data_IF_330579292285
#
_entry.id   IF_330579292285
#
_cell.length_a   1.000
_cell.length_b   1.000
_cell.length_c   1.000
_cell.angle_alpha   90.00
_cell.angle_beta   90.00
_cell.angle_gamma   90.00
#
_symmetry.space_group_name_H-M   'P 1'
#
loop_
_entity.id
_entity.type
_entity.pdbx_description
1 polymer ?
#
# COMPACT_ATOMS: atom_id res chain seq x y z
N UNK A 1 11.26 -9.91 -5.81
CA UNK A 1 11.51 -8.71 -5.08
C UNK A 1 11.42 -8.95 -3.54
N UNK A 2 12.82 -8.64 -2.74
CA UNK A 2 12.84 -8.77 -1.39
C UNK A 2 11.76 -7.99 -0.66
N UNK A 3 11.65 -8.50 0.68
CA UNK A 3 10.57 -7.65 1.47
C UNK A 3 10.66 -6.51 1.78
N UNK A 4 12.09 -6.07 2.23
CA UNK A 4 12.83 -4.64 2.17
C UNK A 4 12.15 -3.31 0.88
N UNK A 5 12.54 -3.80 0.20
CA UNK A 5 12.57 -3.43 -1.26
C UNK A 5 10.82 -3.07 -1.63
N UNK A 6 9.56 -4.12 -1.40
CA UNK A 6 8.13 -4.10 -1.14
C UNK A 6 8.18 -2.54 0.00
N UNK A 7 8.69 -2.68 0.80
CA UNK A 7 8.00 -1.86 1.79
C UNK A 7 8.53 -0.43 1.77
N UNK A 8 9.70 -0.50 1.34
CA UNK A 8 10.18 0.68 0.47
C UNK A 8 8.83 1.33 -0.79
N UNK A 9 8.70 0.59 -1.97
CA UNK A 9 8.20 0.65 -3.00
C UNK A 9 6.84 1.37 -1.88
N UNK A 10 5.63 0.89 -1.27
CA UNK A 10 5.02 1.06 -0.44
C UNK A 10 4.60 2.20 0.19
N UNK A 11 6.09 2.48 0.81
CA UNK A 11 6.57 3.68 1.35
C UNK A 11 5.95 5.01 -0.15
N UNK A 12 6.94 4.80 -0.61
CA UNK A 12 6.98 6.08 -1.63
C UNK A 12 5.66 6.05 -2.94
N UNK A 13 5.14 5.20 -3.34
CA UNK A 13 3.63 4.90 -3.71
C UNK A 13 2.86 5.68 -3.09
N UNK A 14 2.74 5.52 -1.61
CA UNK A 14 1.37 6.20 -0.56
C UNK A 14 1.84 8.04 -0.80
N UNK A 15 3.20 7.83 -1.32
CA UNK A 15 3.48 9.50 -0.57
C UNK A 15 3.35 9.71 -2.36
N UNK A 16 2.98 9.61 -3.10
CA UNK A 16 3.49 9.71 -4.18
C UNK A 16 2.10 11.30 -4.28
N UNK A 17 1.58 10.79 -3.74
CA UNK A 17 0.09 11.52 -3.98
C UNK A 17 -1.17 10.82 -5.08
N UNK A 18 -0.48 9.90 -5.98
CA UNK A 18 -1.35 9.50 -7.55
C UNK A 18 -2.35 8.85 -6.82
N UNK A 19 -2.39 8.16 -5.44
CA UNK A 19 -3.70 7.41 -4.94
C UNK A 19 -4.45 8.38 -3.63
N UNK A 20 -4.18 9.40 -3.48
CA UNK A 20 -5.16 10.54 -2.35
C UNK A 20 -4.10 10.28 -1.42
N UNK A 21 -4.68 11.18 -0.53
CA UNK A 21 -4.08 11.47 1.35
C UNK A 21 -4.23 10.26 1.79
N UNK A 22 -4.81 8.75 1.44
CA UNK A 22 -4.48 7.38 2.02
C UNK A 22 -5.49 6.53 0.71
N UNK A 23 -4.85 5.07 0.89
CA UNK A 23 -4.71 4.21 0.77
C UNK A 23 -5.85 3.18 0.99
N UNK A 24 -6.74 2.54 0.29
CA UNK A 24 -7.70 1.23 0.98
C UNK A 24 -7.33 0.15 0.49
N UNK A 25 -7.88 -1.09 1.05
CA UNK A 25 -7.63 -2.33 0.46
C UNK A 25 -8.49 -2.82 -0.89
N UNK A 26 -9.68 -1.43 -0.53
CA UNK A 26 -10.66 -1.85 -2.25
C UNK A 26 -9.79 -0.98 -2.83
N UNK A 27 -9.21 -0.49 -3.31
CA UNK A 27 -8.42 0.30 -4.38
C UNK A 27 -7.98 -0.66 -5.40
N UNK A 28 -8.60 -0.73 -6.48
CA UNK A 28 -8.16 -1.70 -7.75
C UNK A 28 -6.72 -1.08 -8.09
N UNK A 29 -6.45 0.08 -8.83
CA UNK A 29 -5.28 0.61 -8.94
C UNK A 29 -3.85 0.55 -8.46
N UNK A 30 -4.06 0.48 -6.53
CA UNK A 30 -2.84 0.53 -5.96
C UNK A 30 -2.43 -0.94 -5.86
N UNK A 31 -3.82 -1.82 -6.15
CA UNK A 31 -2.98 -3.09 -5.81
C UNK A 31 -2.82 -3.62 -7.19
N UNK A 32 -3.18 -3.39 -8.46
CA UNK A 32 -2.39 -3.89 -9.61
C UNK A 32 -0.88 -3.04 -9.47
N UNK A 33 -0.65 -1.93 -9.42
CA UNK A 33 0.64 -1.27 -9.14
C UNK A 33 1.30 -1.87 -8.20
N UNK A 34 0.89 -2.45 -7.35
CA UNK A 34 1.78 -3.16 -6.56
C UNK A 34 2.21 -4.48 -6.86
N UNK A 35 1.18 -5.50 -7.35
CA UNK A 35 1.47 -6.49 -8.41
C UNK A 35 2.21 -6.42 -8.96
N UNK A 36 2.40 -4.90 -10.34
CA UNK A 36 3.04 -5.07 -11.37
C UNK A 36 4.44 -4.95 -10.82
N UNK A 37 4.63 -3.55 -9.83
CA UNK A 37 6.61 -3.48 -9.65
C UNK A 37 6.88 -4.76 -8.31
N UNK A 38 6.23 -5.57 -7.65
CA UNK A 38 6.97 -6.26 -6.93
C UNK A 38 6.64 -7.92 -7.33
N UNK A 39 6.10 -7.98 -8.60
CA UNK A 39 5.86 -9.67 -9.06
C UNK A 39 5.11 -10.50 -8.03
N UNK A 40 4.49 -9.71 -7.29
CA UNK A 40 3.92 -10.00 -6.20
C UNK A 40 2.88 -11.93 -6.81
N UNK A 41 2.80 -12.48 -6.10
CA UNK A 41 2.44 -14.13 -5.98
C UNK A 41 0.79 -13.13 -5.61
N UNK A 42 0.20 -13.37 -6.84
CA UNK A 42 -1.56 -13.07 -6.53
C UNK A 42 -2.79 -14.81 -5.93
N UNK A 43 -3.55 -14.44 -5.56
CA UNK A 43 -4.80 -15.59 -5.25
C UNK A 43 -6.20 -14.37 -6.17
N UNK A 44 -7.10 -15.27 -6.09
CA UNK A 44 -8.14 -14.81 -7.08
C UNK A 44 -9.39 -15.10 -5.76
N UNK A 45 -10.10 -13.60 -5.20
CA UNK A 45 -11.38 -13.56 -4.79
C UNK A 45 -12.71 -14.09 -5.33
N UNK A 46 -13.32 -14.69 -4.66
CA UNK A 46 -15.01 -14.55 -5.02
C UNK A 46 -15.18 -13.64 -6.20
N UNK A 47 -15.57 -13.61 -6.91
CA UNK A 47 -15.87 -12.57 -8.16
C UNK A 47 -15.23 -12.02 -8.73
N UNK A 48 -13.67 -12.81 -8.92
CA UNK A 48 -12.14 -12.49 -10.04
C UNK A 48 -11.71 -11.48 -9.98
N UNK A 49 -11.84 -11.02 -8.76
CA UNK A 49 -10.93 -10.15 -8.09
C UNK A 49 -9.32 -10.72 -7.79
N UNK A 50 -8.23 -10.44 -8.64
CA UNK A 50 -6.70 -10.87 -8.00
C UNK A 50 -6.27 -9.99 -7.04
N UNK A 51 -5.80 -10.58 -6.21
CA UNK A 51 -5.07 -9.45 -4.93
C UNK A 51 -3.74 -10.54 -4.95
N UNK A 52 -3.21 -9.55 -4.13
CA UNK A 52 -1.70 -9.58 -3.70
C UNK A 52 -1.07 -10.12 -2.07
N UNK A 53 -0.77 -11.75 -2.41
CA UNK A 53 -0.65 -12.27 -0.77
C UNK A 53 -0.02 -11.45 0.29
N UNK A 54 0.91 -10.51 -0.07
CA UNK A 54 1.37 -9.92 0.80
C UNK A 54 1.45 -8.62 0.83
N UNK A 55 0.29 -7.62 0.37
CA UNK A 55 0.12 -6.67 0.40
C UNK A 55 -0.82 -6.38 1.75
N UNK A 56 -1.50 -6.96 2.18
CA UNK A 56 -2.05 -6.70 3.50
C UNK A 56 -1.20 -6.63 4.87
N UNK A 57 -0.19 -8.00 4.65
CA UNK A 57 0.92 -8.36 5.90
C UNK A 57 2.21 -7.17 5.65
N UNK A 58 2.52 -6.58 4.69
CA UNK A 58 3.34 -5.24 4.66
C UNK A 58 2.76 -4.19 5.13
N UNK A 59 1.57 -3.94 4.67
CA UNK A 59 0.94 -2.73 4.85
C UNK A 59 0.27 -2.75 6.53
N UNK A 60 0.45 -3.82 7.35
CA UNK A 60 0.53 -3.81 8.87
C UNK A 60 1.70 -3.64 9.22
N UNK A 61 2.95 -4.12 8.94
CA UNK A 61 4.53 -4.10 9.38
C UNK A 61 4.46 -2.07 8.69
N UNK A 62 4.09 -1.83 7.77
CA UNK A 62 4.16 -0.20 8.39
C UNK A 62 3.51 0.84 9.39
N UNK A 63 2.65 0.17 9.82
CA UNK A 63 1.89 0.46 10.58
C UNK A 63 2.55 0.08 12.37
N UNK A 64 3.01 -1.15 12.15
CA UNK A 64 4.01 -1.12 13.34
C UNK A 64 5.03 -0.94 13.31
N UNK A 65 5.96 -0.04 12.33
CA UNK A 65 6.91 0.51 12.32
C UNK A 65 6.75 2.41 12.79
N UNK A 66 5.10 2.19 12.81
CA UNK A 66 4.98 3.64 12.95
C UNK A 66 5.32 4.47 11.82
N UNK A 67 5.00 4.06 10.87
CA UNK A 67 5.02 5.16 9.18
C UNK A 67 4.05 4.85 8.81
N UNK A 68 2.80 4.21 9.20
CA UNK A 68 1.29 4.86 9.09
C UNK A 68 0.24 4.70 10.39
N UNK A 69 -0.59 4.56 9.85
CA UNK A 69 -1.87 4.34 10.53
C UNK A 69 -2.84 4.06 9.95
N UNK A 70 -3.54 2.75 10.40
CA UNK A 70 -4.69 2.11 9.88
C UNK A 70 -5.71 2.42 10.74
N UNK A 71 -7.17 2.86 9.60
CA UNK A 71 -8.35 2.89 10.33
C UNK A 71 -9.48 2.00 9.65
N UNK A 72 -10.66 1.58 10.01
CA UNK A 72 -11.33 0.79 9.72
C UNK A 72 -12.25 1.68 8.75
N UNK A 73 -12.39 1.39 7.61
CA UNK A 73 -13.64 2.48 6.72
C UNK A 73 -14.58 1.67 6.89
N UNK A 74 -15.60 1.48 6.82
CA UNK A 74 -16.75 1.09 6.59
C UNK A 74 -17.59 1.76 5.57
N UNK A 75 -18.23 0.34 4.87
CA UNK A 75 -18.89 0.77 3.30
C UNK A 75 -19.90 0.59 3.32
N UNK A 76 -21.10 0.97 3.14
CA UNK A 76 -22.26 0.52 2.99
C UNK A 76 -22.45 0.62 1.51
N UNK A 77 -22.57 -0.84 0.64
CA UNK A 77 -23.36 -1.14 0.07
C UNK A 77 -24.76 -1.92 -0.11
N UNK A 78 -25.27 -1.72 -1.25
CA UNK A 78 -26.78 -1.49 -1.09
C UNK A 78 -27.72 -2.41 -0.28
N UNK A 79 -27.33 -3.64 0.04
CA UNK A 79 -27.62 -4.96 0.94
C UNK A 79 -26.56 -5.36 1.99
N UNK A 80 -25.36 -4.79 1.85
CA UNK A 80 -23.75 -5.67 2.70
C UNK A 80 -23.06 -4.47 3.39
N UNK A 81 -22.68 -4.55 4.39
CA UNK A 81 -21.90 -3.18 4.96
C UNK A 81 -19.94 -4.31 4.78
N UNK A 82 -19.36 -4.02 4.23
CA UNK A 82 -17.83 -4.18 4.11
C UNK A 82 -17.12 -2.96 4.85
N UNK A 83 -15.99 -3.63 5.53
CA UNK A 83 -15.16 -2.93 5.86
C UNK A 83 -13.61 -3.01 5.38
N UNK A 84 -13.00 -1.94 5.22
CA UNK A 84 -11.97 -2.11 4.44
C UNK A 84 -10.59 -1.09 5.58
N UNK A 85 -9.68 -1.91 5.40
CA UNK A 85 -8.87 -1.03 6.04
C UNK A 85 -7.89 -0.34 5.44
N UNK A 86 -8.13 1.47 5.68
CA UNK A 86 -8.07 2.20 4.94
C UNK A 86 -5.95 2.77 5.93
N UNK A 87 -5.15 3.11 4.89
CA UNK A 87 -4.10 3.37 5.46
C UNK A 87 -3.36 4.44 4.92
N UNK A 88 -2.83 5.65 5.80
CA UNK A 88 -2.64 6.82 6.02
C UNK A 88 -0.66 6.91 6.73
N UNK A 89 0.13 7.91 5.59
CA UNK A 89 1.26 7.66 6.40
C UNK A 89 1.55 8.75 7.42
N UNK A 90 2.12 8.25 8.62
CA UNK A 90 2.26 9.66 9.16
C UNK A 90 3.60 10.47 9.11
N UNK A 91 4.06 11.47 9.70
CA UNK A 91 4.90 12.18 9.48
C UNK A 91 6.37 11.10 9.08
N UNK A 92 6.52 10.44 10.03
CA UNK A 92 7.55 9.33 9.78
C UNK A 92 8.14 8.72 8.79
N UNK A 93 6.78 7.81 8.17
CA UNK A 93 6.36 7.52 6.79
C UNK A 93 6.75 8.64 5.79
N UNK A 94 6.49 9.79 5.85
CA UNK A 94 6.60 10.77 4.61
C UNK A 94 8.13 10.88 5.05
N UNK A 95 8.83 11.33 5.62
CA UNK A 95 10.15 10.93 5.54
C UNK A 95 10.79 10.12 5.15
N UNK A 96 10.59 9.11 5.23
CA UNK A 96 11.28 8.40 5.03
C UNK A 96 10.71 7.37 3.34
N UNK A 97 9.79 7.98 2.88
CA UNK A 97 9.36 7.91 1.78
C UNK A 97 10.40 9.40 0.92
N UNK A 98 10.74 10.35 1.50
CA UNK A 98 11.48 11.06 0.81
C UNK A 98 13.05 10.48 0.63
N UNK A 99 13.01 10.01 2.03
CA UNK A 99 14.52 9.25 1.64
C UNK A 99 15.01 8.15 0.82
N UNK A 100 14.14 6.86 0.72
CA UNK A 100 13.85 6.51 -0.08
C UNK A 100 14.18 7.23 -2.01
N UNK A 101 12.99 8.11 -1.87
CA UNK A 101 13.15 8.52 -3.44
C UNK A 101 14.54 9.01 -3.63
N UNK A 102 15.08 10.06 -2.30
CA UNK A 102 16.25 10.79 -2.94
C UNK A 102 17.81 9.97 -2.75
N UNK A 103 17.42 8.63 -2.64
CA UNK A 103 18.19 7.74 -2.95
C UNK A 103 18.16 7.07 -3.86
N UNK A 104 17.15 6.99 -4.32
CA UNK A 104 16.79 6.14 -5.63
C UNK A 104 17.39 6.89 -6.52
N UNK A 105 17.26 8.39 -6.81
CA UNK A 105 17.35 9.70 -7.90
C UNK A 105 19.14 9.61 -8.06
N UNK A 106 19.71 9.30 -6.75
CA UNK A 106 21.10 9.86 -6.84
C UNK A 106 22.06 8.03 -7.37
N UNK A 107 21.76 7.14 -7.40
CA UNK A 107 21.79 5.75 -8.56
C UNK A 107 21.42 5.81 -9.57
N UNK A 108 21.01 6.51 -9.69
CA UNK A 108 20.01 6.55 -11.46
C UNK A 108 21.06 7.82 -12.31
N UNK A 109 21.87 8.85 -11.42
CA UNK A 109 22.24 9.84 -12.20
C UNK A 109 23.78 9.75 -12.37
#
# INVERSE_FOLDING_TARGET
>A
MARRERLEWLLVAMASGRYGPSIDTSMRDFEADFIVATAAQTYVMPGGRERARHLVVDLTEIVDRGQATRESKTVREDSHTRNYARFTLTQQGRDEARAIAARTTKETA
#
